data_IF_040165024907
#
_entry.id   IF_040165024907
#
_cell.length_a   1.000
_cell.length_b   1.000
_cell.length_c   1.000
_cell.angle_alpha   90.00
_cell.angle_beta   90.00
_cell.angle_gamma   90.00
#
_symmetry.space_group_name_H-M   'P 1'
#
loop_
_entity.id
_entity.type
_entity.pdbx_description
1 polymer ?
#
# COMPACT_ATOMS: atom_id res chain seq x y z
N UNK A 1 10.02 -27.50 -18.45
CA UNK A 1 10.89 -26.59 -16.75
C UNK A 1 10.49 -26.67 -15.67
N UNK A 2 11.71 -26.66 -14.72
CA UNK A 2 11.00 -27.39 -13.44
C UNK A 2 9.98 -26.31 -12.32
N UNK A 3 9.49 -26.93 -11.72
CA UNK A 3 8.65 -26.33 -10.89
C UNK A 3 9.21 -25.74 -9.27
N UNK A 4 9.39 -25.09 -9.21
CA UNK A 4 9.86 -24.04 -8.08
C UNK A 4 8.77 -23.68 -6.80
N UNK A 5 8.24 -24.94 -5.93
CA UNK A 5 7.35 -24.81 -4.92
C UNK A 5 8.19 -24.18 -3.67
N UNK A 6 7.65 -23.39 -3.21
CA UNK A 6 8.25 -22.37 -1.91
C UNK A 6 6.70 -22.43 -0.81
N UNK A 7 7.34 -22.62 0.49
CA UNK A 7 6.86 -22.26 1.59
C UNK A 7 7.00 -21.18 2.36
N UNK A 8 6.05 -20.17 2.91
CA UNK A 8 7.19 -19.60 4.16
C UNK A 8 6.19 -19.76 5.04
N UNK A 9 7.17 -19.38 6.26
CA UNK A 9 6.90 -20.09 7.36
C UNK A 9 7.37 -18.91 8.55
N UNK A 10 6.28 -18.92 9.45
CA UNK A 10 6.44 -18.07 10.58
C UNK A 10 7.69 -19.23 11.17
N UNK A 11 8.88 -17.97 11.93
CA UNK A 11 10.09 -19.30 12.35
C UNK A 11 9.63 -19.42 13.77
N UNK A 12 8.76 -18.33 14.66
CA UNK A 12 7.84 -18.79 15.75
C UNK A 12 6.98 -20.19 15.83
N UNK A 13 6.19 -20.09 14.95
CA UNK A 13 5.15 -20.95 15.07
C UNK A 13 5.27 -22.27 14.27
N UNK A 14 6.08 -21.95 13.21
CA UNK A 14 6.54 -23.35 11.96
C UNK A 14 5.00 -23.20 11.09
N UNK A 15 4.20 -22.68 11.47
CA UNK A 15 2.97 -22.38 10.46
C UNK A 15 2.88 -21.61 9.12
N UNK A 16 2.36 -21.85 8.34
CA UNK A 16 2.65 -20.60 6.85
C UNK A 16 1.72 -19.47 7.25
N UNK A 17 2.92 -18.50 7.07
CA UNK A 17 2.53 -17.11 6.76
C UNK A 17 2.34 -16.32 5.22
N UNK A 18 1.39 -15.49 5.21
CA UNK A 18 1.26 -14.93 4.23
C UNK A 18 2.55 -13.47 3.79
N UNK A 19 2.97 -13.28 2.92
CA UNK A 19 4.26 -13.04 2.50
C UNK A 19 4.29 -12.01 1.22
N UNK A 20 4.98 -11.66 0.58
CA UNK A 20 5.76 -10.75 -0.49
C UNK A 20 6.80 -11.40 -1.39
N UNK A 21 6.62 -11.86 -2.12
CA UNK A 21 8.12 -12.67 -2.56
C UNK A 21 8.60 -11.75 -4.15
N UNK A 22 9.65 -11.65 -4.32
CA UNK A 22 10.78 -11.33 -5.76
C UNK A 22 11.32 -12.55 -5.86
N UNK A 23 10.64 -13.06 -6.93
CA UNK A 23 12.10 -14.40 -7.63
C UNK A 23 12.17 -13.76 -8.71
N UNK A 24 13.38 -14.05 -9.21
CA UNK A 24 14.20 -13.69 -10.08
C UNK A 24 14.73 -15.05 -11.07
N UNK A 25 14.68 -15.59 -11.88
CA UNK A 25 15.52 -16.64 -13.00
C UNK A 25 16.77 -16.36 -13.33
N UNK A 26 17.47 -17.32 -13.20
CA UNK A 26 19.56 -16.86 -13.98
C UNK A 26 19.53 -15.95 -14.97
N UNK A 27 18.46 -16.03 -15.70
CA UNK A 27 18.19 -14.60 -16.37
C UNK A 27 18.02 -13.06 -16.13
N UNK A 28 17.81 -13.25 -15.02
CA UNK A 28 17.24 -11.53 -13.76
C UNK A 28 16.26 -11.26 -14.85
N UNK A 29 15.19 -12.51 -15.09
CA UNK A 29 13.53 -12.15 -15.31
C UNK A 29 12.95 -12.34 -14.09
N UNK A 30 12.25 -11.85 -13.67
CA UNK A 30 11.09 -11.83 -12.65
C UNK A 30 10.10 -12.55 -12.87
N UNK A 31 9.87 -13.91 -12.11
CA UNK A 31 9.06 -14.78 -12.13
C UNK A 31 7.75 -14.41 -11.27
N UNK A 32 6.44 -14.72 -11.47
CA UNK A 32 5.27 -14.60 -10.79
C UNK A 32 3.94 -15.40 -11.10
N UNK A 33 3.26 -15.91 -9.94
CA UNK A 33 2.18 -16.94 -10.48
C UNK A 33 1.49 -15.87 -11.64
N UNK A 34 0.54 -16.36 -12.20
CA UNK A 34 -0.17 -16.28 -13.61
C UNK A 34 -0.88 -14.86 -13.15
N UNK A 35 -1.67 -15.45 -12.11
CA UNK A 35 -2.98 -15.27 -11.59
C UNK A 35 -2.71 -14.18 -10.39
N UNK A 36 -1.31 -14.03 -9.74
CA UNK A 36 -0.97 -13.46 -9.08
C UNK A 36 -1.14 -11.74 -9.13
N UNK A 37 -1.65 -11.44 -7.67
CA UNK A 37 -1.16 -9.49 -7.60
C UNK A 37 -0.27 -9.56 -7.22
N UNK A 38 0.01 -8.40 -7.96
CA UNK A 38 1.79 -8.05 -7.91
C UNK A 38 1.34 -6.62 -7.35
N UNK A 39 2.71 -6.70 -6.47
CA UNK A 39 3.06 -5.27 -5.54
C UNK A 39 4.55 -4.50 -6.36
N UNK A 40 4.05 -3.72 -7.70
CA UNK A 40 4.99 -2.95 -8.44
C UNK A 40 4.93 -1.29 -8.11
N UNK A 41 6.08 -0.94 -8.33
CA UNK A 41 6.30 0.02 -7.37
C UNK A 41 7.88 0.83 -7.85
N UNK A 42 8.36 1.86 -7.33
CA UNK A 42 9.78 1.98 -7.81
C UNK A 42 10.70 1.32 -7.55
N UNK A 43 10.44 -0.04 -6.23
CA UNK A 43 11.52 -0.73 -6.08
C UNK A 43 11.33 -1.48 -6.66
N UNK A 44 11.74 -3.38 -5.86
CA UNK A 44 11.43 -4.42 -6.69
C UNK A 44 10.65 -5.06 -6.86
N UNK A 45 9.61 -5.61 -7.67
CA UNK A 45 8.76 -6.14 -7.89
C UNK A 45 8.23 -7.48 -7.05
N UNK A 46 7.11 -7.46 -6.54
CA UNK A 46 6.55 -8.23 -5.77
C UNK A 46 5.52 -9.02 -6.39
N UNK A 47 4.84 -10.27 -6.31
CA UNK A 47 3.64 -10.71 -5.69
C UNK A 47 3.54 -11.08 -4.06
N UNK A 48 2.57 -11.13 -4.20
CA UNK A 48 1.32 -11.34 -2.63
C UNK A 48 1.52 -13.01 -2.79
N UNK A 49 1.44 -13.67 -1.74
CA UNK A 49 1.44 -14.91 -1.34
C UNK A 49 0.57 -15.17 -0.06
N UNK A 50 -0.12 -16.46 0.04
CA UNK A 50 -0.48 -16.69 0.90
C UNK A 50 -0.01 -17.73 1.90
N UNK A 51 1.30 -17.53 2.03
CA UNK A 51 2.69 -18.44 2.12
C UNK A 51 3.02 -19.95 1.52
N UNK A 52 2.02 -20.27 0.07
CA UNK A 52 3.03 -21.14 -0.43
C UNK A 52 2.49 -20.55 -2.18
N UNK A 53 3.41 -21.10 -2.85
CA UNK A 53 3.54 -20.97 -4.52
C UNK A 53 4.45 -21.89 -4.68
N UNK A 54 4.14 -21.86 -6.57
CA UNK A 54 4.84 -22.70 -7.37
C UNK A 54 4.48 -21.80 -8.70
N UNK A 55 6.38 -21.68 -8.75
CA UNK A 55 6.10 -20.93 -10.30
C UNK A 55 7.06 -22.18 -11.17
N UNK A 56 6.66 -21.82 -12.56
CA UNK A 56 7.75 -22.44 -13.37
C UNK A 56 8.72 -21.48 -13.35
N UNK A 57 9.78 -22.14 -13.23
CA UNK A 57 11.42 -21.81 -13.51
C UNK A 57 11.82 -22.53 -14.38
N UNK A 58 12.80 -21.81 -15.34
CA UNK A 58 14.28 -22.44 -16.00
C UNK A 58 15.29 -22.92 -15.60
N UNK A 59 15.69 -23.61 -15.87
CA UNK A 59 17.31 -24.16 -15.32
C UNK A 59 18.28 -23.11 -14.92
N UNK A 60 19.00 -23.00 -13.90
CA UNK A 60 20.03 -22.15 -13.59
C UNK A 60 19.97 -21.75 -11.91
N UNK A 61 20.24 -20.42 -11.23
CA UNK A 61 19.69 -20.43 -10.16
C UNK A 61 18.65 -19.48 -10.39
N UNK A 62 18.45 -19.56 -9.21
CA UNK A 62 16.86 -18.59 -9.28
C UNK A 62 17.45 -18.04 -7.72
N UNK A 63 17.07 -16.29 -8.19
CA UNK A 63 17.26 -15.65 -6.00
C UNK A 63 15.69 -15.58 -6.10
N UNK A 64 15.32 -15.72 -4.76
CA UNK A 64 13.93 -16.05 -3.86
C UNK A 64 14.30 -14.64 -2.84
N UNK A 65 13.80 -13.56 -3.16
CA UNK A 65 13.48 -13.11 -1.67
C UNK A 65 11.98 -12.70 -1.68
N UNK A 66 12.04 -13.03 -0.22
CA UNK A 66 10.64 -13.05 0.91
C UNK A 66 10.87 -11.99 1.93
N UNK A 67 9.57 -11.41 1.54
CA UNK A 67 9.05 -9.79 3.12
C UNK A 67 8.10 -10.00 3.70
N UNK A 68 7.71 -9.71 5.28
CA UNK A 68 6.32 -9.68 5.65
C UNK A 68 6.59 -8.41 6.30
N UNK A 69 5.72 -7.73 6.04
CA UNK A 69 5.64 -6.20 6.80
C UNK A 69 7.44 -5.66 7.69
N UNK A 70 7.15 -4.74 8.27
CA UNK A 70 8.50 -4.10 8.74
C UNK A 70 8.79 -4.91 10.05
N UNK A 71 8.34 -5.63 10.78
CA UNK A 71 8.52 -6.47 12.06
C UNK A 71 8.92 -7.77 11.33
N UNK A 72 9.24 -8.08 10.39
CA UNK A 72 10.02 -9.59 10.25
C UNK A 72 11.01 -9.08 9.11
N UNK A 73 12.45 -10.31 9.40
CA UNK A 73 14.01 -9.66 8.59
C UNK A 73 13.48 -10.77 7.49
N UNK A 74 13.52 -9.33 6.43
CA UNK A 74 13.47 -10.04 4.97
C UNK A 74 14.75 -11.28 4.61
N UNK A 75 14.37 -12.29 4.26
CA UNK A 75 15.18 -13.73 3.45
C UNK A 75 15.37 -13.62 2.22
N UNK A 76 16.65 -13.70 1.90
CA UNK A 76 17.39 -14.06 0.58
C UNK A 76 17.69 -15.63 0.56
N UNK A 77 17.04 -15.87 -1.05
CA UNK A 77 18.03 -17.84 -1.04
C UNK A 77 17.75 -17.63 -2.29
N UNK A 78 18.94 -18.42 -2.63
CA UNK A 78 19.67 -19.17 -3.93
C UNK A 78 19.29 -20.23 -4.58
N UNK A 79 18.35 -20.72 -5.06
CA UNK A 79 18.08 -22.40 -5.40
C UNK A 79 18.80 -22.74 -6.56
N UNK A 80 19.45 -23.95 -6.61
CA UNK A 80 19.49 -24.54 -8.05
C UNK A 80 18.35 -25.03 -9.00
N UNK A 81 17.47 -24.41 -9.37
CA UNK A 81 16.77 -25.22 -10.21
C UNK A 81 17.20 -26.24 -11.43
N UNK A 82 16.67 -27.60 -11.33
CA UNK A 82 17.13 -28.52 -12.41
C UNK A 82 16.50 -28.61 -13.69
N UNK A 83 16.48 -29.04 -14.86
CA UNK A 83 16.10 -28.94 -16.21
C UNK A 83 14.32 -29.53 -15.91
N UNK A 84 14.55 -30.48 -15.46
CA UNK A 84 12.96 -31.00 -15.14
C UNK A 84 12.57 -31.56 -13.62
N UNK A 85 11.66 -31.27 -13.27
CA UNK A 85 10.93 -31.92 -12.10
C UNK A 85 10.90 -31.15 -10.97
N UNK A 86 11.00 -31.02 -9.62
CA UNK A 86 10.26 -30.31 -8.49
C UNK A 86 11.34 -29.94 -7.41
N UNK A 87 11.39 -28.54 -7.16
CA UNK A 87 12.29 -28.28 -5.91
C UNK A 87 11.51 -27.54 -5.26
N UNK A 88 11.59 -27.94 -4.15
CA UNK A 88 10.89 -27.40 -2.57
C UNK A 88 11.85 -26.51 -1.70
N UNK A 89 11.37 -25.37 -1.55
CA UNK A 89 12.37 -24.66 -1.09
C UNK A 89 11.69 -24.05 0.36
N UNK A 90 11.78 -24.08 1.63
CA UNK A 90 11.20 -23.63 3.06
C UNK A 90 11.76 -22.24 3.48
N UNK A 91 11.27 -21.26 3.56
CA UNK A 91 11.53 -19.98 4.10
C UNK A 91 10.76 -19.66 4.99
N UNK A 92 11.90 -19.85 6.39
CA UNK A 92 11.64 -19.17 7.56
C UNK A 92 11.89 -17.85 7.65
N UNK A 93 10.71 -16.62 8.25
CA UNK A 93 10.53 -15.35 9.12
C UNK A 93 10.45 -15.54 9.74
N UNK A 94 11.95 -14.67 10.38
CA UNK A 94 11.93 -14.49 12.16
C UNK A 94 11.51 -13.06 12.33
N UNK A 95 9.75 -13.01 13.11
CA UNK A 95 10.08 -11.40 13.76
C UNK A 95 10.93 -10.86 14.75
N UNK A 96 11.50 -9.82 14.23
CA UNK A 96 12.76 -9.54 15.64
C UNK A 96 12.33 -8.19 16.28
N UNK A 97 10.42 -8.04 15.78
CA UNK A 97 10.17 -7.37 16.98
C UNK A 97 8.16 -7.60 17.21
N UNK A 98 7.17 -7.30 18.60
CA UNK A 98 6.43 -7.34 18.32
C UNK A 98 6.04 -5.96 19.17
N UNK A 99 5.62 -4.62 18.02
CA UNK A 99 5.44 -3.47 18.63
C UNK A 99 3.64 -3.71 18.74
N UNK A 100 2.44 -4.08 18.45
CA UNK A 100 1.34 -4.45 18.82
C UNK A 100 1.29 -4.70 20.59
N UNK A 101 2.56 -5.80 21.10
CA UNK A 101 2.37 -6.43 22.09
C UNK A 101 3.32 -4.74 23.29
N UNK A 102 4.05 -4.13 22.28
CA UNK A 102 4.75 -2.67 23.00
C UNK A 102 3.64 -1.84 22.99
N UNK A 103 2.11 -1.33 22.53
CA UNK A 103 1.60 -0.49 22.58
C UNK A 103 1.54 0.43 21.04
N UNK A 104 2.23 0.00 20.21
CA UNK A 104 1.98 0.69 19.01
C UNK A 104 1.35 -0.18 18.24
N UNK A 105 0.93 0.30 16.81
CA UNK A 105 -0.28 -0.05 15.97
C UNK A 105 0.34 0.24 14.77
N UNK A 106 0.83 -0.41 13.93
CA UNK A 106 1.32 -0.17 12.52
C UNK A 106 0.36 0.24 11.99
N UNK A 107 0.15 0.64 10.69
CA UNK A 107 -0.62 1.03 9.72
C UNK A 107 -0.31 2.15 8.69
N UNK A 108 -1.14 2.52 7.37
CA UNK A 108 -1.23 2.95 6.64
C UNK A 108 -2.36 4.10 6.39
N UNK A 109 -1.59 5.43 6.84
CA UNK A 109 -2.34 6.09 6.85
C UNK A 109 -3.31 6.71 5.24
N UNK A 110 -2.37 6.77 4.31
CA UNK A 110 -2.43 7.65 3.08
C UNK A 110 -2.48 5.97 2.05
N UNK A 111 -2.85 5.39 1.70
CA UNK A 111 -3.17 4.53 0.45
C UNK A 111 -4.26 5.11 -0.48
N UNK A 112 -4.43 4.99 -1.39
CA UNK A 112 -5.17 4.95 -2.66
C UNK A 112 -4.28 4.32 -4.15
N UNK A 113 -5.31 3.73 -4.56
CA UNK A 113 -5.33 3.08 -5.97
C UNK A 113 -5.44 4.06 -7.21
N UNK A 114 -4.92 4.01 -8.13
CA UNK A 114 -4.82 4.47 -9.29
C UNK A 114 -5.93 4.00 -10.13
N UNK A 115 -5.92 5.04 -11.49
CA UNK A 115 -6.80 4.26 -12.56
C UNK A 115 -6.64 2.82 -13.06
N UNK A 116 -5.07 2.70 -13.07
CA UNK A 116 -4.78 1.28 -13.26
C UNK A 116 -5.28 -0.08 -12.49
N UNK A 117 -5.46 0.24 -11.34
CA UNK A 117 -5.63 -0.98 -10.80
C UNK A 117 -6.86 -1.75 -11.09
N UNK A 118 -6.68 -2.47 -11.47
CA UNK A 118 -8.36 -3.68 -11.75
C UNK A 118 -8.27 -4.41 -10.87
N UNK A 119 -7.89 -5.20 -9.68
CA UNK A 119 -8.23 -5.81 -8.75
C UNK A 119 -7.88 -4.97 -7.08
N UNK A 120 -8.64 -3.81 -6.99
CA UNK A 120 -8.22 -3.47 -5.94
C UNK A 120 -8.90 -3.90 -4.62
N UNK A 121 -10.18 -4.91 -4.75
CA UNK A 121 -10.12 -5.20 -4.21
C UNK A 121 -9.25 -6.22 -2.99
N UNK A 122 -8.85 -7.14 -3.86
CA UNK A 122 -7.93 -8.48 -3.56
C UNK A 122 -6.57 -7.91 -3.27
N UNK A 123 -6.34 -6.63 -3.83
CA UNK A 123 -4.87 -5.99 -2.97
C UNK A 123 -5.05 -5.58 -1.70
N UNK A 124 -6.10 -4.62 -1.90
CA UNK A 124 -6.75 -3.93 -0.12
C UNK A 124 -6.60 -5.31 0.54
N UNK A 125 -6.99 -6.25 0.57
CA UNK A 125 -7.41 -7.38 1.46
C UNK A 125 -5.71 -8.39 2.06
N UNK A 126 -4.88 -8.09 0.91
CA UNK A 126 -3.55 -8.87 0.61
C UNK A 126 -2.68 -7.66 1.26
N UNK A 127 -2.40 -6.36 1.17
CA UNK A 127 -1.46 -5.56 1.54
C UNK A 127 -1.09 -4.96 3.07
N UNK A 128 -2.59 -4.75 3.94
CA UNK A 128 -2.78 -4.61 4.99
C UNK A 128 -2.46 -5.89 5.73
N UNK A 129 -2.59 -7.43 5.74
CA UNK A 129 -2.49 -8.13 6.21
C UNK A 129 -0.61 -8.99 6.15
N UNK A 130 -0.28 -8.58 5.03
CA UNK A 130 1.33 -8.97 4.72
C UNK A 130 2.30 -7.85 5.13
N UNK A 131 1.70 -6.57 5.14
CA UNK A 131 2.31 -5.82 5.65
C UNK A 131 2.13 -5.28 7.43
N UNK A 132 1.29 -6.33 8.10
CA UNK A 132 1.31 -6.10 9.58
C UNK A 132 0.56 -5.11 10.14
N UNK A 133 -0.67 -4.66 8.92
CA UNK A 133 -1.27 -3.12 9.69
C UNK A 133 -2.37 -3.60 10.60
N UNK A 134 -2.40 -3.18 11.81
CA UNK A 134 -3.60 -2.99 12.20
C UNK A 134 -4.61 -1.97 12.00
N UNK A 135 -4.46 -1.10 11.24
CA UNK A 135 -5.33 0.11 10.93
C UNK A 135 -4.39 0.60 9.41
N UNK A 136 -5.96 0.58 8.52
CA UNK A 136 -5.38 0.76 6.63
C UNK A 136 -6.65 1.88 6.92
N UNK A 137 -6.06 3.13 5.94
CA UNK A 137 -7.15 4.14 5.17
C UNK A 137 -6.56 4.47 4.09
N UNK A 138 -7.45 4.18 3.51
CA UNK A 138 -7.53 3.66 1.98
C UNK A 138 -8.75 5.10 1.65
N UNK A 139 -8.29 6.20 0.42
CA UNK A 139 -8.98 7.54 0.68
C UNK A 139 -9.48 7.68 -0.98
N UNK A 140 -10.21 8.79 -0.77
CA UNK A 140 -10.98 9.04 -2.03
C UNK A 140 -10.53 10.37 -1.96
N UNK A 141 -9.85 10.66 -3.42
CA UNK A 141 -9.70 11.54 -4.06
C UNK A 141 -9.81 12.54 -5.42
N UNK A 142 -9.51 13.50 -5.73
CA UNK A 142 -9.94 13.78 -7.10
C UNK A 142 -8.78 14.77 -7.98
N UNK A 143 -8.45 13.96 -9.03
CA UNK A 143 -7.65 14.77 -9.74
C UNK A 143 -8.21 14.72 -11.04
N UNK A 144 -8.84 16.46 -11.77
CA UNK A 144 -9.56 16.03 -12.47
C UNK A 144 -10.79 15.19 -12.43
N UNK A 145 -11.00 14.56 -13.66
CA UNK A 145 -11.90 13.32 -13.81
C UNK A 145 -11.21 12.02 -14.23
N UNK A 146 -9.92 12.14 -13.09
CA UNK A 146 -9.27 10.48 -13.36
C UNK A 146 -10.43 9.72 -12.31
N UNK A 147 -10.40 8.19 -13.16
CA UNK A 147 -11.46 7.69 -12.21
C UNK A 147 -10.72 6.81 -11.72
N UNK A 148 -10.10 7.32 -10.01
CA UNK A 148 -9.29 6.58 -9.26
C UNK A 148 -9.61 4.86 -8.74
N UNK A 149 -9.20 4.13 -8.75
CA UNK A 149 -10.21 2.16 -8.29
C UNK A 149 -10.38 2.86 -6.70
N UNK A 150 -9.93 3.46 -5.84
CA UNK A 150 -9.89 3.89 -4.56
C UNK A 150 -11.22 4.27 -4.64
N UNK A 151 -11.63 5.34 -5.30
CA UNK A 151 -13.03 5.83 -5.24
C UNK A 151 -14.50 5.29 -5.39
N UNK A 152 -14.29 4.01 -5.52
CA UNK A 152 -15.50 2.73 -5.45
C UNK A 152 -15.74 2.68 -4.03
N UNK A 153 -15.04 3.16 -2.63
CA UNK A 153 -15.47 2.43 -1.73
C UNK A 153 -16.52 3.78 -1.09
N UNK A 154 -17.16 3.29 -0.17
CA UNK A 154 -17.87 4.36 -0.17
C UNK A 154 -17.14 5.10 1.73
N UNK A 155 -17.63 6.24 1.74
CA UNK A 155 -16.79 7.60 3.09
C UNK A 155 -16.98 6.37 4.69
N UNK A 156 -16.37 6.05 5.19
CA UNK A 156 -15.90 5.50 6.24
C UNK A 156 -15.78 4.08 6.58
N UNK A 157 -16.04 3.68 7.44
CA UNK A 157 -15.30 2.59 8.59
C UNK A 157 -15.88 0.94 7.29
N UNK A 158 -15.00 0.49 6.56
CA UNK A 158 -14.94 -0.68 5.60
C UNK A 158 -15.27 -2.00 6.35
N UNK A 159 -16.67 -2.25 6.99
CA UNK A 159 -16.61 -2.80 8.02
C UNK A 159 -16.02 -4.92 7.75
N UNK A 160 -16.86 -4.63 5.74
CA UNK A 160 -16.35 -5.96 5.05
C UNK A 160 -15.00 -6.23 4.87
N UNK A 161 -14.00 -5.36 5.20
CA UNK A 161 -12.55 -6.03 5.42
C UNK A 161 -11.94 -5.47 6.85
N UNK A 162 -13.09 -4.81 8.05
CA UNK A 162 -12.26 -4.88 9.42
C UNK A 162 -12.62 -6.42 10.02
N UNK A 163 -11.48 -7.00 11.17
CA UNK A 163 -11.39 -7.58 11.65
C UNK A 163 -11.57 -7.35 13.18
N UNK A 164 -11.35 -8.42 14.22
CA UNK A 164 -11.16 -8.01 15.58
C UNK A 164 -9.47 -7.36 15.48
N UNK A 165 -8.64 -7.02 14.53
CA UNK A 165 -7.70 -7.05 14.69
C UNK A 165 -6.70 -5.97 13.63
N UNK A 166 -7.89 -5.75 12.72
CA UNK A 166 -7.18 -5.45 11.89
C UNK A 166 -8.64 -4.04 11.40
N UNK A 167 -8.54 -2.70 10.94
CA UNK A 167 -9.46 -1.49 10.96
C UNK A 167 -9.00 -0.96 10.06
N UNK A 168 -10.03 -1.44 8.56
CA UNK A 168 -10.52 0.03 7.60
C UNK A 168 -11.17 0.98 7.29
N UNK A 169 -10.81 2.16 6.97
CA UNK A 169 -11.41 3.24 6.90
C UNK A 169 -11.18 3.97 5.70
N UNK A 170 -12.30 4.23 4.77
CA UNK A 170 -12.30 4.79 3.70
C UNK A 170 -12.75 6.19 4.30
N UNK A 171 -11.39 6.87 3.67
CA UNK A 171 -11.21 8.46 4.17
C UNK A 171 -10.99 9.11 2.67
N UNK A 172 -10.76 10.25 2.92
CA UNK A 172 -10.44 11.39 1.80
C UNK A 172 -8.82 12.00 2.14
N UNK A 173 -8.28 11.76 0.73
CA UNK A 173 -7.32 12.83 0.75
C UNK A 173 -7.51 14.28 0.01
N UNK A 174 -7.49 15.28 0.88
CA UNK A 174 -7.59 16.39 0.33
C UNK A 174 -6.91 17.45 -0.31
N UNK A 175 -6.51 17.77 -1.84
CA UNK A 175 -5.09 18.41 -1.72
C UNK A 175 -5.37 19.37 -2.42
N UNK A 176 -4.13 19.95 -2.37
CA UNK A 176 -4.42 21.43 -3.35
C UNK A 176 -2.80 21.50 -3.65
N UNK A 177 -2.44 22.00 -5.01
CA UNK A 177 -2.14 22.02 -5.95
C UNK A 177 -1.95 23.48 -6.88
N UNK A 178 -0.68 23.83 -6.84
CA UNK A 178 -0.60 25.49 -7.36
C UNK A 178 0.74 25.01 -8.74
N UNK A 179 -0.15 25.39 -10.08
CA UNK A 179 0.97 25.97 -11.14
C UNK A 179 2.06 27.14 -10.90
N UNK A 180 3.18 26.42 -11.05
CA UNK A 180 4.30 27.89 -10.75
C UNK A 180 4.92 28.09 -12.17
N UNK A 181 5.67 28.88 -12.37
CA UNK A 181 6.23 29.21 -13.74
C UNK A 181 7.53 28.23 -13.78
N UNK A 182 7.70 27.53 -12.99
CA UNK A 182 9.10 26.54 -12.40
C UNK A 182 8.48 24.78 -12.86
N UNK A 183 7.53 24.81 -12.38
CA UNK A 183 7.01 23.62 -12.11
C UNK A 183 5.31 23.21 -12.66
N UNK A 184 5.34 22.54 -13.69
CA UNK A 184 4.40 22.01 -14.93
C UNK A 184 3.88 21.32 -13.57
N UNK A 185 2.05 21.77 -13.14
CA UNK A 185 1.29 20.86 -12.06
C UNK A 185 1.65 20.48 -11.04
N UNK A 186 3.33 20.13 -10.80
CA UNK A 186 3.74 19.59 -9.58
C UNK A 186 4.09 19.88 -8.09
N UNK A 187 4.17 21.28 -7.79
CA UNK A 187 3.56 22.33 -6.83
C UNK A 187 2.46 21.89 -5.99
N UNK A 188 3.34 20.92 -4.78
CA UNK A 188 2.08 20.86 -4.03
C UNK A 188 1.75 22.18 -3.14
N UNK A 189 1.96 23.04 -3.41
CA UNK A 189 1.24 24.44 -2.98
C UNK A 189 0.60 23.97 -1.46
N UNK A 190 -0.49 24.24 -0.63
CA UNK A 190 -0.34 24.05 0.31
C UNK A 190 -0.10 22.80 0.96
N UNK A 191 -0.16 21.59 0.36
CA UNK A 191 -0.24 20.09 0.71
C UNK A 191 -1.35 19.62 0.64
N UNK A 192 -1.30 18.09 0.94
CA UNK A 192 -2.31 17.63 1.61
C UNK A 192 -2.32 16.75 2.47
N UNK A 193 -3.97 16.37 2.36
CA UNK A 193 -4.31 16.29 3.77
C UNK A 193 -4.63 14.77 4.19
N UNK A 194 -4.88 14.08 4.91
CA UNK A 194 -5.91 13.05 4.86
C UNK A 194 -6.98 13.12 5.85
N UNK A 195 -8.27 13.03 5.38
CA UNK A 195 -9.12 12.93 6.27
C UNK A 195 -9.34 11.95 7.02
N UNK A 196 -9.59 11.36 8.21
CA UNK A 196 -10.00 9.31 8.64
C UNK A 196 -11.29 9.91 9.71
N UNK A 197 -11.75 8.97 9.71
CA UNK A 197 -13.32 8.64 10.78
C UNK A 197 -14.12 10.00 10.37
N UNK A 198 -14.54 10.46 8.76
CA UNK A 198 -15.49 11.21 8.40
C UNK A 198 -16.42 10.15 7.81
N UNK A 199 -17.57 10.99 8.21
CA UNK A 199 -18.95 10.82 8.32
C UNK A 199 -19.53 10.74 6.58
N UNK A 200 -19.11 12.13 5.72
CA UNK A 200 -19.47 12.68 4.44
C UNK A 200 -17.90 13.15 4.33
N UNK A 201 -18.03 13.37 2.64
CA UNK A 201 -16.88 13.89 1.86
C UNK A 201 -16.71 15.48 2.24
N UNK A 202 -15.87 15.88 2.58
CA UNK A 202 -15.46 17.23 2.68
C UNK A 202 -15.08 17.91 1.16
N UNK A 203 -16.25 18.99 0.71
CA UNK A 203 -16.50 19.81 -0.51
C UNK A 203 -15.38 20.84 -0.14
N UNK A 204 -14.59 21.20 -1.28
CA UNK A 204 -13.95 20.36 -2.62
C UNK A 204 -12.94 19.33 -1.40
N UNK A 205 -12.74 18.35 -2.47
CA UNK A 205 -12.14 16.73 -2.57
C UNK A 205 -10.74 17.53 -3.12
N UNK A 206 -10.32 18.29 -3.72
CA UNK A 206 -9.23 19.34 -4.51
C UNK A 206 -9.09 20.50 -4.57
N UNK A 207 -8.53 21.28 -4.51
CA UNK A 207 -8.57 23.01 -5.17
C UNK A 207 -6.97 23.00 -5.72
N UNK A 208 -6.99 24.34 -6.49
CA UNK A 208 -6.14 24.62 -7.63
C UNK A 208 -6.59 23.77 -8.72
N UNK A 209 -4.68 23.93 -9.66
CA UNK A 209 -4.36 23.21 -10.35
C UNK A 209 -5.39 21.62 -10.65
N UNK A 210 -5.36 20.84 -9.70
CA UNK A 210 -5.90 19.36 -9.19
C UNK A 210 -7.55 19.18 -9.98
N UNK A 211 -8.08 20.41 -10.10
CA UNK A 211 -9.13 20.45 -10.20
C UNK A 211 -9.53 20.70 -11.76
N UNK A 212 -9.19 22.13 -12.21
CA UNK A 212 -8.76 22.40 -13.11
C UNK A 212 -8.00 23.72 -13.69
N UNK A 213 -7.48 24.31 -14.82
CA UNK A 213 -7.01 25.66 -14.77
C UNK A 213 -7.32 26.97 -14.35
N UNK A 214 -8.21 26.51 -13.80
CA UNK A 214 -9.25 28.03 -13.56
C UNK A 214 -9.89 28.02 -12.14
N UNK A 215 -9.79 26.76 -11.68
CA UNK A 215 -10.37 26.60 -10.44
C UNK A 215 -9.79 27.35 -9.14
N UNK A 216 -10.45 28.32 -7.90
CA UNK A 216 -9.64 29.26 -7.09
C UNK A 216 -9.45 28.20 -6.21
N UNK A 217 -8.14 28.96 -5.63
CA UNK A 217 -7.89 28.44 -4.21
C UNK A 217 -8.64 28.95 -3.15
N UNK A 218 -10.16 28.31 -3.01
CA UNK A 218 -11.38 28.37 -2.50
C UNK A 218 -12.40 27.60 -2.22
N UNK A 219 -12.35 27.18 -1.05
CA UNK A 219 -11.86 27.47 0.61
C UNK A 219 -10.83 27.54 0.80
N UNK A 220 -10.06 28.21 1.80
CA UNK A 220 -8.82 27.81 2.32
C UNK A 220 -8.93 26.05 2.57
N UNK A 221 -7.20 25.60 2.57
CA UNK A 221 -7.31 23.80 3.03
C UNK A 221 -7.87 23.62 4.49
N UNK A 222 -7.44 24.91 5.17
CA UNK A 222 -8.20 25.08 6.51
C UNK A 222 -9.17 24.98 6.95
N UNK A 223 -10.65 25.13 6.14
CA UNK A 223 -11.65 24.78 6.57
C UNK A 223 -12.56 23.64 6.02
N UNK A 224 -11.22 22.58 5.22
CA UNK A 224 -11.67 21.48 4.97
C UNK A 224 -11.36 20.71 6.49
N UNK A 225 -10.10 21.27 6.83
CA UNK A 225 -9.71 20.26 8.18
C UNK A 225 -10.55 20.80 9.75
N UNK A 226 -11.57 21.51 9.53
CA UNK A 226 -12.38 22.21 10.13
C UNK A 226 -13.78 21.93 9.93
N UNK A 227 -14.16 21.46 9.12
CA UNK A 227 -15.31 20.17 8.33
C UNK A 227 -14.80 19.26 8.79
N UNK A 228 -13.90 18.57 8.37
CA UNK A 228 -13.32 17.26 8.80
C UNK A 228 -13.76 16.90 10.52
N UNK A 229 -12.91 17.91 11.21
CA UNK A 229 -13.07 17.98 12.43
C UNK A 229 -14.68 17.90 13.38
N UNK A 230 -15.48 19.18 12.75
CA UNK A 230 -16.99 18.93 12.58
C UNK A 230 -17.52 17.55 13.02
N UNK A 231 -17.04 16.80 11.92
CA UNK A 231 -17.60 15.27 11.82
C UNK A 231 -17.28 14.22 12.76
N UNK A 232 -15.73 14.43 13.73
CA UNK A 232 -15.40 13.96 14.36
C UNK A 232 -14.39 13.46 14.05
N UNK A 233 -13.69 13.79 12.61
CA UNK A 233 -12.59 13.08 11.97
C UNK A 233 -11.12 13.27 12.38
N UNK A 234 -10.18 12.85 12.03
CA UNK A 234 -8.81 13.49 12.60
C UNK A 234 -8.09 13.83 11.39
N UNK A 235 -7.77 14.89 11.24
CA UNK A 235 -6.53 15.46 10.04
C UNK A 235 -5.45 14.90 10.35
N UNK A 236 -5.07 14.51 9.19
CA UNK A 236 -3.13 13.71 9.07
C UNK A 236 -2.98 15.11 8.14
N UNK A 237 -1.21 15.36 8.02
CA UNK A 237 -0.84 16.45 6.96
C UNK A 237 0.50 15.38 6.61
N UNK A 238 -0.17 14.84 5.54
CA UNK A 238 1.03 14.05 4.67
C UNK A 238 2.31 14.70 3.49
N UNK A 239 1.67 15.50 2.54
CA UNK A 239 2.63 16.56 1.97
C UNK A 239 2.41 18.01 2.07
N UNK A 240 3.83 18.65 2.35
CA UNK A 240 3.55 19.65 2.82
C UNK A 240 3.98 20.84 1.54
N UNK A 241 4.00 22.17 1.55
CA UNK A 241 4.56 22.79 0.33
C UNK A 241 5.79 22.68 0.02
N UNK A 242 6.47 22.15 0.50
CA UNK A 242 8.01 21.95 -0.11
C UNK A 242 8.52 20.68 -0.05
N UNK A 243 7.66 19.67 -0.11
CA UNK A 243 7.91 17.89 -0.65
C UNK A 243 7.28 17.06 -0.07
N UNK A 244 7.31 16.00 -0.86
CA UNK A 244 7.10 14.42 -0.27
C UNK A 244 7.08 13.98 1.02
N UNK A 245 6.08 13.34 1.66
CA UNK A 245 5.99 12.57 2.35
C UNK A 245 7.10 13.00 3.74
N UNK A 246 7.19 13.18 4.53
CA UNK A 246 7.66 13.37 6.34
C UNK A 246 7.76 11.98 6.97
N UNK A 247 8.36 11.37 7.46
CA UNK A 247 8.22 9.81 8.05
C UNK A 247 7.52 10.17 9.43
N UNK A 248 7.30 11.31 9.43
CA UNK A 248 6.37 11.63 10.62
C UNK A 248 5.37 12.48 10.33
N UNK A 249 3.88 12.33 10.21
CA UNK A 249 2.52 12.79 9.82
C UNK A 249 2.23 13.67 11.37
N UNK A 250 2.03 14.72 11.61
CA UNK A 250 1.04 15.64 12.67
C UNK A 250 -0.04 14.98 12.34
N UNK A 251 -0.80 14.45 13.48
CA UNK A 251 -2.08 14.50 14.07
C UNK A 251 -1.99 15.89 14.50
N UNK A 252 -4.06 16.73 13.69
CA UNK A 252 -4.14 18.08 14.36
C UNK A 252 -5.38 17.98 14.67
#
# INVERSE_FOLDING_TARGET
>A
MATLRVTVLDATTGEPVEAKAHVLSAAGRFLAPRDGILKVGPGLEFFYTDGRFDLEAPVGQADVVVERGTEYVPVRRVVSVPTEGMVELEVALERWTDLPAQGWHPGNTHLHYDQNELRPDERLKLDAVIEGYGVTVISVLRRRELPYASNRYPIGLFTDLCTAHHIVDVGEESRHNLATREMDYGGFGYGHVMFINIRNIVDPVSRGTLVNDLDPDYPPLCWACDDARGQGGTVIWCHNGRGMEAPVAAAL
#
